data_IF_000230031793
#
_entry.id   IF_000230031793
#
_cell.length_a   1.000
_cell.length_b   1.000
_cell.length_c   1.000
_cell.angle_alpha   90.00
_cell.angle_beta   90.00
_cell.angle_gamma   90.00
#
_symmetry.space_group_name_H-M   'P 1'
#
loop_
_entity.id
_entity.type
_entity.pdbx_description
1 polymer ?
#
# COMPACT_ATOMS: atom_id res chain seq x y z
N UNK A 1 -29.33 9.40 -21.96
CA UNK A 1 -28.52 9.59 -19.79
C UNK A 1 -27.78 10.46 -20.68
N UNK A 2 -28.57 11.95 -19.73
CA UNK A 2 -27.75 13.32 -20.06
C UNK A 2 -26.60 13.48 -19.07
N UNK A 3 -25.74 13.29 -19.22
CA UNK A 3 -24.19 13.94 -18.35
C UNK A 3 -24.25 15.21 -17.45
N UNK A 4 -24.70 15.16 -16.44
CA UNK A 4 -25.16 16.15 -15.66
C UNK A 4 -23.39 16.85 -15.66
N UNK A 5 -23.25 18.04 -16.02
CA UNK A 5 -22.05 18.61 -15.60
C UNK A 5 -22.23 19.55 -14.67
N UNK A 6 -21.05 19.32 -13.42
CA UNK A 6 -20.88 19.92 -12.35
C UNK A 6 -20.27 21.16 -12.39
N UNK A 7 -20.16 22.25 -12.15
CA UNK A 7 -19.08 23.28 -12.36
C UNK A 7 -18.83 23.48 -10.92
N UNK A 8 -17.91 22.56 -10.15
CA UNK A 8 -16.83 22.85 -9.11
C UNK A 8 -16.52 24.61 -9.04
N UNK A 9 -17.03 25.22 -7.96
CA UNK A 9 -17.10 26.53 -7.91
C UNK A 9 -15.87 27.24 -6.67
N UNK A 10 -15.68 25.90 -5.55
CA UNK A 10 -14.78 25.89 -4.80
C UNK A 10 -14.38 24.71 -4.13
N UNK A 11 -13.00 24.19 -3.90
CA UNK A 11 -12.30 22.81 -3.69
C UNK A 11 -11.77 23.32 -2.04
N UNK A 12 -12.21 22.38 -1.36
CA UNK A 12 -11.68 22.95 0.52
C UNK A 12 -10.61 21.35 0.02
N UNK A 13 -9.67 21.49 1.53
CA UNK A 13 -9.17 20.56 2.04
C UNK A 13 -9.50 19.51 2.23
N UNK A 14 -10.89 19.40 2.72
CA UNK A 14 -11.87 18.06 2.88
C UNK A 14 -12.36 17.53 1.55
N UNK A 15 -11.81 18.16 0.29
CA UNK A 15 -12.38 16.94 -1.32
C UNK A 15 -10.63 16.21 -1.69
N UNK A 16 -9.75 16.89 -0.79
CA UNK A 16 -8.62 16.17 -1.34
C UNK A 16 -8.99 14.31 -1.42
N UNK A 17 -8.45 13.35 -1.61
CA UNK A 17 -9.36 12.40 -2.29
C UNK A 17 -11.14 11.93 -2.24
N UNK A 18 -11.45 12.82 -2.74
CA UNK A 18 -12.89 12.68 -3.05
C UNK A 18 -13.66 12.34 -4.57
N UNK A 19 -12.08 12.90 -5.20
CA UNK A 19 -12.74 12.87 -6.86
C UNK A 19 -11.54 11.52 -7.26
N UNK A 20 -12.39 10.23 -7.62
CA UNK A 20 -11.19 9.22 -8.43
C UNK A 20 -10.48 9.68 -9.59
N UNK A 21 -9.41 10.08 -9.64
CA UNK A 21 -8.19 10.64 -10.46
C UNK A 21 -8.02 9.45 -11.32
N UNK A 22 -7.90 9.61 -12.17
CA UNK A 22 -7.56 8.45 -13.00
C UNK A 22 -5.68 8.39 -13.47
N UNK A 23 -5.30 7.56 -13.66
CA UNK A 23 -3.70 7.55 -14.56
C UNK A 23 -3.63 6.54 -15.10
N UNK A 24 -2.14 6.74 -15.36
CA UNK A 24 -1.52 5.47 -15.87
C UNK A 24 -0.03 5.37 -14.81
N UNK A 25 0.21 4.06 -14.68
CA UNK A 25 1.45 3.63 -13.97
C UNK A 25 2.32 2.89 -15.52
N UNK A 26 3.48 3.30 -15.86
CA UNK A 26 4.52 3.04 -16.71
C UNK A 26 5.29 2.10 -15.96
N UNK A 27 5.70 0.78 -16.35
CA UNK A 27 6.41 -0.45 -15.69
C UNK A 27 6.87 -0.80 -16.98
N UNK A 28 8.59 -0.51 -17.11
CA UNK A 28 9.42 -1.19 -18.31
C UNK A 28 9.83 -2.24 -17.90
N UNK A 29 9.32 -3.82 -18.59
CA UNK A 29 9.73 -4.74 -18.23
C UNK A 29 11.15 -5.13 -18.57
N UNK A 30 11.48 -6.47 -18.22
CA UNK A 30 13.06 -6.50 -18.45
C UNK A 30 13.15 -6.64 -20.02
N UNK A 31 12.51 -6.93 -21.16
CA UNK A 31 12.33 -6.73 -22.71
C UNK A 31 12.58 -5.54 -23.23
N UNK A 32 12.60 -4.77 -22.03
CA UNK A 32 12.54 -3.03 -22.85
C UNK A 32 10.91 -2.27 -23.40
N UNK A 33 10.33 -3.32 -22.77
CA UNK A 33 8.13 -3.50 -23.30
C UNK A 33 8.38 -2.30 -22.07
N UNK A 34 7.60 -1.12 -22.74
CA UNK A 34 7.01 -0.19 -21.48
C UNK A 34 5.24 -0.83 -21.20
N UNK A 35 5.09 -1.22 -20.26
CA UNK A 35 3.83 -1.70 -19.98
C UNK A 35 3.06 -0.43 -19.20
N UNK A 36 1.69 -0.32 -19.52
CA UNK A 36 0.86 0.77 -19.24
C UNK A 36 0.26 0.37 -18.38
N UNK A 37 -0.46 0.47 -17.04
CA UNK A 37 -1.13 0.22 -16.13
C UNK A 37 -2.24 1.09 -15.96
N UNK A 38 -3.58 0.82 -15.77
CA UNK A 38 -4.43 2.03 -15.85
C UNK A 38 -4.75 1.87 -14.03
N UNK A 39 -4.39 3.35 -13.60
CA UNK A 39 -4.51 3.19 -11.75
C UNK A 39 -5.56 4.48 -11.51
N UNK A 40 -6.52 3.79 -10.64
CA UNK A 40 -7.22 5.03 -9.56
C UNK A 40 -6.61 5.49 -8.54
N UNK A 41 -6.75 6.68 -8.36
CA UNK A 41 -6.85 7.18 -6.48
C UNK A 41 -7.91 6.55 -5.75
N UNK A 42 -6.69 5.97 -4.59
CA UNK A 42 -7.59 5.16 -3.39
C UNK A 42 -7.98 6.41 -2.39
N UNK A 43 -9.54 5.96 -1.63
CA UNK A 43 -9.88 6.91 -1.00
C UNK A 43 -8.92 6.74 0.28
N UNK A 44 -9.16 8.23 1.14
CA UNK A 44 -8.28 8.61 2.57
C UNK A 44 -8.52 7.42 3.45
N UNK A 45 -9.55 7.32 3.33
CA UNK A 45 -9.80 5.79 4.74
C UNK A 45 -9.28 4.35 4.50
N UNK A 46 -8.64 4.49 3.08
CA UNK A 46 -7.57 3.52 2.79
C UNK A 46 -6.70 2.59 3.44
N UNK A 47 -6.17 3.59 4.35
CA UNK A 47 -4.92 3.15 5.47
C UNK A 47 -5.60 2.45 6.63
N UNK A 48 -6.93 3.15 6.77
CA UNK A 48 -7.46 2.74 8.31
C UNK A 48 -7.84 0.95 7.31
N UNK A 49 -8.38 0.82 6.73
CA UNK A 49 -9.03 -0.46 6.21
C UNK A 49 -7.63 -1.23 6.02
N UNK A 50 -6.43 -1.00 6.32
CA UNK A 50 -5.47 -1.50 5.42
C UNK A 50 -4.65 -1.78 7.07
N UNK A 51 -4.43 -1.09 8.04
CA UNK A 51 -4.75 -1.32 9.37
C UNK A 51 -5.20 -2.28 9.92
N UNK A 52 -6.59 -2.14 9.61
CA UNK A 52 -7.61 -3.20 10.36
C UNK A 52 -7.51 -4.73 9.50
N UNK A 53 -7.30 -4.73 7.92
CA UNK A 53 -7.24 -5.90 7.58
C UNK A 53 -6.16 -7.09 7.83
N UNK A 54 -4.87 -5.94 7.96
CA UNK A 54 -3.37 -6.21 7.96
C UNK A 54 -2.51 -5.99 9.01
N UNK A 55 -2.87 -6.00 10.27
CA UNK A 55 -2.41 -4.96 11.55
C UNK A 55 -0.78 -5.81 11.66
N UNK A 56 0.17 -4.98 11.72
CA UNK A 56 1.63 -5.26 11.91
C UNK A 56 1.25 -6.62 13.54
N UNK A 57 2.24 -7.27 13.56
CA UNK A 57 2.34 -7.99 14.81
C UNK A 57 3.28 -6.77 16.30
N UNK A 58 3.10 -7.49 17.45
CA UNK A 58 3.49 -6.62 17.96
C UNK A 58 4.93 -7.31 18.55
N UNK A 59 5.71 -6.13 18.71
CA UNK A 59 7.09 -6.34 19.01
C UNK A 59 7.13 -7.50 20.31
N UNK A 60 8.24 -8.42 20.19
CA UNK A 60 8.06 -9.45 21.25
C UNK A 60 8.96 -8.38 22.30
N UNK A 61 8.51 -8.59 23.53
CA UNK A 61 9.28 -7.96 24.66
C UNK A 61 10.23 -9.16 25.40
N UNK A 62 11.67 -8.51 25.68
CA UNK A 62 13.24 -8.73 26.15
C UNK A 62 13.04 -8.05 27.16
N UNK A 63 13.43 -8.88 28.40
CA UNK A 63 14.07 -8.45 30.14
C UNK A 63 15.67 -8.07 29.76
N UNK A 64 15.13 -6.71 29.44
CA UNK A 64 17.03 -6.16 29.92
C UNK A 64 17.26 -6.24 30.82
N UNK A 65 18.46 -5.85 32.00
CA UNK A 65 18.85 -5.36 32.97
C UNK A 65 18.93 -3.67 33.10
N UNK A 66 18.18 -2.86 33.69
CA UNK A 66 18.44 -1.40 33.29
C UNK A 66 19.83 -1.24 34.48
N UNK A 67 20.67 -0.86 34.36
CA UNK A 67 21.77 -0.48 34.97
C UNK A 67 21.32 0.78 36.36
N UNK A 68 20.59 1.85 35.58
CA UNK A 68 20.24 2.83 36.38
C UNK A 68 19.00 2.75 37.41
N UNK A 69 18.43 1.80 36.88
CA UNK A 69 16.97 1.73 38.03
C UNK A 69 17.30 0.11 38.40
N UNK A 70 18.56 -0.51 38.55
CA UNK A 70 18.71 -1.82 39.28
C UNK A 70 17.50 -2.82 38.64
N UNK A 71 16.91 -2.41 37.90
CA UNK A 71 15.52 -3.66 37.56
C UNK A 71 15.33 -4.14 36.45
N UNK A 72 15.05 -5.34 36.46
CA UNK A 72 14.88 -5.70 34.98
C UNK A 72 13.45 -5.31 33.90
N UNK A 73 13.70 -4.61 33.25
CA UNK A 73 12.74 -4.25 32.41
C UNK A 73 12.13 -4.61 31.05
N UNK A 74 10.97 -4.68 30.75
CA UNK A 74 10.75 -5.39 29.45
C UNK A 74 10.52 -4.31 28.83
N UNK A 75 11.18 -4.30 27.79
CA UNK A 75 11.41 -3.66 26.90
C UNK A 75 10.69 -4.48 24.96
N UNK A 76 10.45 -3.54 24.31
CA UNK A 76 9.82 -4.19 22.64
C UNK A 76 10.97 -4.17 22.49
N UNK A 77 11.54 -5.55 21.52
CA UNK A 77 12.52 -5.60 21.15
C UNK A 77 12.08 -5.89 19.56
N UNK A 78 12.15 -4.61 19.27
CA UNK A 78 12.02 -4.27 17.56
C UNK A 78 12.98 -4.48 16.82
N UNK A 79 14.21 -4.88 17.14
CA UNK A 79 15.40 -5.92 16.24
C UNK A 79 15.55 -7.33 15.98
N UNK A 80 14.05 -7.87 16.62
CA UNK A 80 14.00 -9.24 16.62
C UNK A 80 14.11 -9.95 15.18
N UNK A 81 15.26 -10.32 14.47
CA UNK A 81 14.76 -11.01 13.15
C UNK A 81 13.29 -11.80 12.79
N UNK A 82 12.92 -12.26 13.75
CA UNK A 82 11.59 -12.94 12.96
C UNK A 82 10.60 -12.24 12.63
N UNK A 83 10.74 -11.02 14.63
CA UNK A 83 9.45 -10.26 14.00
C UNK A 83 9.81 -9.06 12.85
N UNK A 84 10.87 -8.96 12.47
CA UNK A 84 11.46 -7.83 10.99
C UNK A 84 10.68 -8.78 10.06
N UNK A 85 10.59 -9.94 9.44
CA UNK A 85 10.35 -10.97 9.14
C UNK A 85 8.67 -11.12 8.68
N UNK A 86 8.17 -10.80 10.21
CA UNK A 86 6.57 -10.93 10.03
C UNK A 86 6.35 -9.66 9.10
N UNK A 87 6.85 -8.47 10.44
CA UNK A 87 6.67 -7.12 9.52
C UNK A 87 6.83 -7.04 7.78
N UNK A 88 8.09 -7.25 7.54
CA UNK A 88 8.19 -7.81 6.05
C UNK A 88 6.99 -8.01 5.13
N UNK A 89 6.94 -9.57 5.62
CA UNK A 89 5.59 -9.85 4.71
C UNK A 89 4.28 -9.28 4.95
N UNK A 90 4.31 -8.60 5.79
CA UNK A 90 3.02 -7.95 6.11
C UNK A 90 2.73 -6.37 4.93
N UNK A 91 4.55 -5.96 5.10
CA UNK A 91 4.02 -4.88 4.00
C UNK A 91 4.15 -5.15 2.63
N UNK A 92 4.69 -6.46 2.54
CA UNK A 92 4.26 -6.76 0.80
C UNK A 92 2.60 -7.30 0.55
N UNK A 93 2.04 -7.57 1.62
CA UNK A 93 0.79 -7.79 1.60
C UNK A 93 0.21 -6.68 1.57
N UNK A 94 0.16 -5.36 2.21
CA UNK A 94 -0.41 -4.09 2.18
C UNK A 94 0.08 -3.58 0.79
N UNK A 95 1.24 -3.83 0.04
CA UNK A 95 1.89 -3.32 -0.94
C UNK A 95 0.95 -3.50 -2.07
N UNK A 96 0.61 -5.38 -2.30
CA UNK A 96 -0.27 -5.93 -2.77
C UNK A 96 -2.04 -5.54 -2.98
N UNK A 97 -2.41 -5.18 -2.10
CA UNK A 97 -3.54 -4.93 -1.39
C UNK A 97 -3.52 -3.40 -1.96
N UNK A 98 -2.82 -2.44 -1.97
CA UNK A 98 -2.84 -1.41 -2.33
C UNK A 98 -2.55 -1.52 -4.24
N UNK A 99 -2.07 -2.29 -4.62
CA UNK A 99 -2.09 -2.07 -6.25
C UNK A 99 -3.49 -3.10 -6.64
N UNK A 100 -3.95 -3.76 -6.55
CA UNK A 100 -5.13 -4.68 -6.48
C UNK A 100 -6.57 -3.22 -6.16
N UNK A 101 -6.53 -3.12 -5.61
CA UNK A 101 -7.02 -1.85 -5.37
C UNK A 101 -7.46 -0.14 -6.08
N UNK A 102 -6.04 0.36 -6.40
CA UNK A 102 -5.85 1.31 -6.68
C UNK A 102 -5.30 0.80 -8.30
N UNK A 103 -5.30 -0.21 -9.10
CA UNK A 103 -5.57 -0.61 -10.61
C UNK A 103 -7.53 -0.55 -10.75
N UNK A 104 -7.32 0.18 -12.17
CA UNK A 104 -8.49 0.49 -12.82
C UNK A 104 -8.85 -0.62 -13.89
N UNK A 105 -8.36 -1.56 -13.72
CA UNK A 105 -8.97 -2.94 -14.59
C UNK A 105 -9.47 -4.11 -13.71
N UNK A 106 -10.04 -5.04 -13.81
CA UNK A 106 -10.75 -6.27 -13.54
C UNK A 106 -9.86 -7.28 -13.38
N UNK A 107 -9.25 -7.87 -12.04
CA UNK A 107 -8.21 -8.88 -11.76
C UNK A 107 -9.02 -10.19 -11.38
N UNK A 108 -8.95 -10.86 -12.53
CA UNK A 108 -9.33 -12.40 -12.32
C UNK A 108 -8.97 -12.78 -10.56
N UNK A 109 -9.91 -13.79 -10.27
CA UNK A 109 -9.02 -14.54 -8.20
C UNK A 109 -10.05 -13.93 -7.72
N UNK A 110 -10.77 -14.46 -6.59
CA UNK A 110 -11.61 -14.45 -5.56
C UNK A 110 -10.54 -13.98 -3.77
N UNK A 111 -9.49 -14.52 -3.68
CA UNK A 111 -8.79 -14.17 -2.86
C UNK A 111 -7.35 -12.81 -3.41
N UNK A 112 -6.76 -12.27 -2.43
CA UNK A 112 -5.69 -11.64 -2.63
C UNK A 112 -4.66 -12.26 -3.21
N UNK A 113 -4.78 -13.58 -2.84
CA UNK A 113 -3.37 -13.91 -3.57
C UNK A 113 -3.74 -14.38 -4.46
N UNK A 114 -4.84 -14.96 -5.08
CA UNK A 114 -5.19 -14.72 -6.55
C UNK A 114 -4.66 -14.13 -7.59
N UNK A 115 -5.02 -12.76 -7.04
CA UNK A 115 -5.18 -11.69 -7.93
C UNK A 115 -3.32 -11.38 -8.25
N UNK A 116 -3.01 -11.79 -6.89
CA UNK A 116 -1.60 -11.00 -6.70
C UNK A 116 -0.95 -12.34 -7.81
N UNK A 117 -0.82 -13.53 -8.05
CA UNK A 117 -1.06 -14.66 -8.30
C UNK A 117 -1.27 -14.28 -10.41
N UNK A 118 -2.07 -13.93 -10.32
CA UNK A 118 -2.93 -13.31 -12.04
C UNK A 118 -1.85 -11.96 -12.25
N UNK A 119 -1.46 -11.06 -11.28
CA UNK A 119 -0.97 -10.07 -11.63
C UNK A 119 0.69 -10.41 -11.85
N UNK A 120 1.08 -11.49 -11.16
CA UNK A 120 2.64 -11.70 -11.77
C UNK A 120 2.72 -13.01 -12.96
N UNK A 121 1.79 -13.96 -13.09
CA UNK A 121 1.76 -14.31 -14.08
C UNK A 121 1.25 -13.55 -15.72
N UNK A 122 1.24 -12.37 -15.48
CA UNK A 122 0.90 -11.43 -16.54
C UNK A 122 2.41 -10.84 -16.78
N UNK A 123 3.36 -11.35 -16.00
CA UNK A 123 4.94 -10.55 -16.47
C UNK A 123 5.26 -9.60 -16.09
N UNK A 124 4.29 -8.69 -14.99
CA UNK A 124 4.57 -7.99 -14.19
C UNK A 124 6.11 -8.41 -13.56
N UNK A 125 6.90 -7.90 -13.54
CA UNK A 125 7.95 -8.27 -12.40
C UNK A 125 7.74 -7.87 -11.11
N UNK A 126 7.98 -8.47 -9.80
CA UNK A 126 7.30 -8.25 -8.66
C UNK A 126 8.06 -7.06 -8.17
N UNK A 127 9.26 -6.09 -8.52
CA UNK A 127 9.70 -5.18 -7.80
C UNK A 127 8.94 -4.17 -8.60
N UNK A 128 8.09 -3.93 -10.01
CA UNK A 128 7.74 -3.02 -10.53
C UNK A 128 5.71 -2.98 -9.41
N UNK A 129 5.51 -3.88 -8.29
CA UNK A 129 4.26 -3.52 -7.86
C UNK A 129 4.84 -2.67 -6.55
N UNK A 130 5.80 -2.30 -5.65
CA UNK A 130 6.12 -1.11 -5.02
C UNK A 130 6.85 0.12 -5.72
N UNK A 131 6.16 0.42 -7.27
CA UNK A 131 6.60 1.40 -7.93
C UNK A 131 4.76 1.48 -8.30
N UNK A 132 4.15 0.52 -8.94
CA UNK A 132 2.88 0.87 -8.92
C UNK A 132 1.65 1.65 -7.53
N UNK A 133 2.38 0.71 -6.38
CA UNK A 133 1.69 1.12 -5.18
C UNK A 133 1.93 3.05 -5.12
N UNK A 134 3.38 3.12 -5.23
CA UNK A 134 3.85 4.41 -4.77
C UNK A 134 2.92 5.50 -6.09
N UNK A 135 2.83 4.80 -7.27
CA UNK A 135 2.17 5.99 -8.04
C UNK A 135 0.24 6.20 -7.90
N UNK A 136 0.18 4.99 -7.37
CA UNK A 136 -1.55 5.21 -6.79
C UNK A 136 -1.45 5.95 -5.60
N UNK A 137 -0.41 6.02 -4.60
CA UNK A 137 -0.35 6.90 -3.49
C UNK A 137 -0.33 7.83 -3.76
N UNK A 138 0.91 8.65 -4.88
CA UNK A 138 0.64 9.88 -5.27
C UNK A 138 -0.48 10.42 -5.65
N UNK A 139 -0.97 9.46 -6.59
CA UNK A 139 -2.26 10.16 -7.33
C UNK A 139 -3.62 10.17 -6.21
N UNK A 140 -3.41 9.35 -5.31
CA UNK A 140 -4.21 9.55 -4.06
C UNK A 140 -4.08 10.86 -2.90
N UNK A 141 -3.16 11.64 -3.68
CA UNK A 141 -2.21 12.60 -2.54
C UNK A 141 -2.32 12.18 -1.16
N UNK A 142 -1.92 11.08 -1.03
CA UNK A 142 -1.28 10.51 0.39
C UNK A 142 0.39 10.71 0.61
N UNK A 143 0.30 11.89 1.76
CA UNK A 143 2.16 12.15 1.00
C UNK A 143 2.85 11.11 1.71
N UNK A 144 4.26 10.84 1.25
CA UNK A 144 4.45 9.65 1.37
C UNK A 144 5.80 9.24 2.74
N UNK A 145 5.11 11.11 3.39
CA UNK A 145 6.07 11.19 4.76
C UNK A 145 5.01 10.45 5.92
N UNK A 146 4.31 9.86 5.65
CA UNK A 146 3.63 9.17 7.16
C UNK A 146 3.94 7.45 6.80
N UNK A 147 4.81 6.82 6.13
CA UNK A 147 5.20 5.76 6.13
C UNK A 147 6.47 5.39 6.64
N UNK A 148 7.42 5.78 7.23
CA UNK A 148 8.22 5.72 7.26
C UNK A 148 8.64 5.56 8.88
#
# INVERSE_FOLDING_TARGET
MANKVVKLTKLSKADKGKFQQKGVSKVELADGTILEIPIKSIGINFRDKLEDEYPYPEPPVTKIFNKQLKRFEEVPNTNDPKWKAECAKIDNIRVYATVIWGIDIEIEGDTLEDKVQTLLDTGIPAGAFSKIAQDIMKLSGIDQEQFQ
#
